data_IF_298882925410
#
_entry.id   IF_298882925410
#
_cell.length_a   1.000
_cell.length_b   1.000
_cell.length_c   1.000
_cell.angle_alpha   90.00
_cell.angle_beta   90.00
_cell.angle_gamma   90.00
#
_symmetry.space_group_name_H-M   'P 1'
#
loop_
_entity.id
_entity.type
_entity.pdbx_description
1 polymer ?
#
# COMPACT_ATOMS: atom_id res chain seq x y z
N UNK A 1 13.29 -12.64 -0.99
CA UNK A 1 14.17 -12.24 -1.45
C UNK A 1 14.77 -13.32 -2.59
N UNK A 2 14.60 -14.98 -1.70
CA UNK A 2 15.12 -16.33 -1.89
C UNK A 2 14.52 -16.87 -3.40
N UNK A 3 13.38 -16.27 -3.53
CA UNK A 3 12.04 -16.74 -4.85
C UNK A 3 12.58 -16.20 -6.10
N UNK A 4 12.46 -15.19 -5.63
CA UNK A 4 13.24 -13.49 -6.64
C UNK A 4 14.65 -14.16 -7.13
N UNK A 5 15.53 -14.41 -6.27
CA UNK A 5 17.12 -14.62 -7.07
C UNK A 5 17.29 -16.40 -8.00
N UNK A 6 15.88 -17.06 -7.73
CA UNK A 6 15.87 -18.09 -8.21
C UNK A 6 15.47 -17.83 -10.26
N UNK A 7 14.75 -16.16 -10.60
CA UNK A 7 14.18 -15.79 -11.33
C UNK A 7 15.03 -14.94 -12.13
N UNK A 8 16.62 -14.84 -11.85
CA UNK A 8 16.99 -13.93 -12.17
C UNK A 8 17.97 -14.75 -13.44
N UNK A 9 18.47 -13.74 -14.42
CA UNK A 9 18.13 -12.59 -14.99
C UNK A 9 16.75 -11.86 -15.27
N UNK A 10 16.69 -10.85 -15.02
CA UNK A 10 15.20 -9.87 -15.34
C UNK A 10 15.40 -8.61 -14.81
N UNK A 11 14.75 -7.98 -15.91
CA UNK A 11 14.61 -6.32 -15.42
C UNK A 11 13.86 -6.23 -13.89
N UNK A 12 14.24 -5.51 -12.94
CA UNK A 12 14.07 -4.67 -11.61
C UNK A 12 12.99 -3.59 -12.01
N UNK A 13 12.19 -3.36 -10.54
CA UNK A 13 11.18 -2.53 -10.73
C UNK A 13 10.23 -2.29 -11.32
N UNK A 14 9.66 -2.34 -10.24
CA UNK A 14 7.82 -2.53 -10.97
C UNK A 14 7.22 -0.87 -10.65
N UNK A 15 7.84 0.06 -9.90
CA UNK A 15 7.77 1.46 -10.24
C UNK A 15 7.70 2.21 -10.74
N UNK A 16 6.95 2.57 -11.65
CA UNK A 16 7.76 3.53 -13.05
C UNK A 16 6.59 4.62 -13.77
N UNK A 17 7.45 6.17 -14.09
CA UNK A 17 6.53 6.17 -15.37
C UNK A 17 7.13 6.49 -16.85
N UNK A 18 7.04 6.82 -17.62
CA UNK A 18 7.34 6.80 -18.74
C UNK A 18 6.45 7.90 -19.74
N UNK A 19 7.00 8.49 -20.95
CA UNK A 19 6.45 8.89 -22.57
C UNK A 19 6.38 7.91 -23.54
N UNK A 20 5.30 8.03 -23.87
CA UNK A 20 5.00 7.20 -25.00
C UNK A 20 5.92 7.48 -26.26
N UNK A 21 6.39 6.46 -26.79
CA UNK A 21 6.96 6.73 -27.72
C UNK A 21 6.10 5.89 -29.22
N UNK A 22 5.78 5.24 -29.17
CA UNK A 22 4.67 4.36 -29.72
C UNK A 22 3.41 4.12 -29.82
N UNK A 23 2.19 4.28 -30.63
CA UNK A 23 1.04 3.18 -29.82
C UNK A 23 0.10 3.07 -31.07
N UNK A 24 0.43 1.66 -30.95
CA UNK A 24 -0.37 1.56 -32.75
C UNK A 24 -2.20 1.37 -32.56
N UNK A 25 -2.35 1.19 -31.27
CA UNK A 25 -3.81 1.45 -30.66
C UNK A 25 -4.62 3.15 -31.23
N UNK A 26 -4.07 3.55 -30.92
CA UNK A 26 -4.25 5.20 -31.19
C UNK A 26 -4.45 5.55 -30.15
N UNK A 27 -4.44 4.74 -28.71
CA UNK A 27 -5.46 5.25 -27.19
C UNK A 27 -4.38 6.59 -26.99
N UNK A 28 -3.26 6.66 -27.18
CA UNK A 28 -1.94 7.22 -26.60
C UNK A 28 -1.52 8.22 -27.59
N UNK A 29 -1.38 9.43 -27.28
CA UNK A 29 -0.39 9.98 -28.68
C UNK A 29 1.62 9.92 -28.03
N UNK A 30 2.40 9.64 -28.61
CA UNK A 30 3.63 10.37 -28.43
C UNK A 30 4.16 11.67 -27.74
N UNK A 31 4.61 11.06 -26.69
CA UNK A 31 5.35 12.13 -25.78
C UNK A 31 4.20 12.28 -24.38
N UNK A 32 2.99 11.64 -24.69
CA UNK A 32 2.36 11.65 -23.03
C UNK A 32 2.87 11.00 -22.20
N UNK A 33 2.48 11.67 -21.51
CA UNK A 33 3.60 10.90 -20.01
C UNK A 33 2.05 10.20 -19.58
N UNK A 34 2.81 8.65 -18.56
CA UNK A 34 2.06 7.93 -17.70
C UNK A 34 2.56 7.10 -16.96
N UNK A 35 2.04 6.71 -15.90
CA UNK A 35 2.52 5.35 -15.20
C UNK A 35 1.90 4.44 -15.70
N UNK A 36 2.67 3.43 -15.57
CA UNK A 36 2.90 2.26 -15.66
C UNK A 36 2.10 1.45 -14.95
N UNK A 37 1.19 0.23 -14.95
CA UNK A 37 0.73 -0.83 -13.98
C UNK A 37 1.36 -1.82 -13.79
N UNK A 38 1.95 -2.05 -13.06
CA UNK A 38 2.42 -3.24 -13.11
C UNK A 38 1.73 -5.17 -12.54
N UNK A 39 0.71 -4.54 -12.32
CA UNK A 39 -0.45 -6.37 -12.47
C UNK A 39 -0.76 -6.35 -13.91
N UNK A 40 -0.51 -7.37 -14.53
CA UNK A 40 -1.16 -7.57 -15.91
C UNK A 40 -1.86 -8.54 -15.36
N UNK A 41 -3.46 -8.45 -15.37
CA UNK A 41 -4.25 -10.12 -15.25
C UNK A 41 -4.31 -10.70 -16.59
N UNK A 42 -4.51 -12.12 -16.45
CA UNK A 42 -4.58 -12.75 -17.62
C UNK A 42 -6.00 -13.15 -17.74
N UNK A 43 -7.45 -13.10 -16.78
CA UNK A 43 -8.66 -13.69 -16.86
C UNK A 43 -9.16 -12.33 -16.08
N UNK A 44 -10.79 -12.76 -16.47
CA UNK A 44 -11.54 -11.37 -15.31
C UNK A 44 -12.65 -12.21 -14.26
N UNK A 45 -12.65 -11.61 -12.85
CA UNK A 45 -13.83 -11.99 -12.51
C UNK A 45 -14.58 -11.04 -11.42
N UNK A 46 -15.60 -11.40 -11.71
CA UNK A 46 -16.68 -10.57 -10.99
C UNK A 46 -16.61 -10.36 -9.43
N UNK A 47 -16.14 -11.12 -8.71
CA UNK A 47 -15.69 -11.04 -7.25
C UNK A 47 -14.57 -10.57 -6.93
N UNK A 48 -13.11 -11.26 -7.69
CA UNK A 48 -11.88 -11.29 -6.81
C UNK A 48 -11.10 -10.06 -7.91
N UNK A 49 -11.10 -8.88 -7.41
CA UNK A 49 -10.53 -8.18 -8.06
C UNK A 49 -8.71 -8.19 -8.82
N UNK A 50 -8.43 -8.11 -9.61
CA UNK A 50 -7.02 -7.95 -10.67
C UNK A 50 -6.12 -8.18 -9.83
N UNK A 51 -6.04 -7.67 -9.28
CA UNK A 51 -4.22 -7.56 -7.90
C UNK A 51 -4.28 -8.62 -7.06
N UNK A 52 -5.26 -9.37 -7.15
CA UNK A 52 -5.19 -10.63 -6.19
C UNK A 52 -5.91 -12.12 -7.31
N UNK A 53 -5.74 -12.21 -8.34
CA UNK A 53 -6.04 -13.34 -9.29
C UNK A 53 -4.74 -13.98 -9.39
N UNK A 54 -4.48 -15.04 -8.89
CA UNK A 54 -3.49 -15.81 -8.99
C UNK A 54 -2.23 -15.94 -10.45
N UNK A 55 -3.20 -15.74 -11.49
CA UNK A 55 -3.00 -15.82 -12.77
C UNK A 55 -2.15 -14.34 -13.29
N UNK A 56 -2.63 -13.44 -12.40
CA UNK A 56 -1.53 -12.09 -12.96
C UNK A 56 -0.07 -12.10 -12.75
N UNK A 57 0.22 -11.86 -13.75
CA UNK A 57 1.76 -11.32 -14.21
C UNK A 57 1.75 -9.70 -13.47
N UNK A 58 2.58 -10.30 -12.50
CA UNK A 58 3.10 -8.98 -11.86
C UNK A 58 4.76 -8.91 -12.32
N UNK A 59 5.10 -7.65 -12.88
CA UNK A 59 6.32 -7.11 -13.38
C UNK A 59 7.70 -7.04 -12.12
N UNK A 60 8.60 -6.74 -12.19
CA UNK A 60 9.95 -7.50 -11.43
C UNK A 60 9.56 -8.30 -10.02
N UNK A 61 7.87 -9.50 -10.76
CA UNK A 61 8.30 -10.61 -9.67
C UNK A 61 7.87 -11.93 -10.20
N UNK A 62 9.06 -12.05 -11.13
CA UNK A 62 9.03 -13.38 -12.08
C UNK A 62 8.94 -13.36 -13.52
N UNK A 63 8.48 -11.49 -14.10
CA UNK A 63 8.61 -11.19 -15.51
C UNK A 63 9.08 -10.28 -15.09
N UNK A 64 9.92 -9.21 -16.70
CA UNK A 64 10.37 -8.13 -16.47
C UNK A 64 9.74 -7.06 -16.00
N UNK A 65 10.84 -6.11 -14.97
CA UNK A 65 9.99 -5.03 -14.61
C UNK A 65 10.10 -3.68 -15.40
N UNK A 66 10.16 -2.97 -14.62
CA UNK A 66 10.62 -1.85 -15.78
C UNK A 66 11.80 -0.99 -15.46
N UNK A 67 12.64 -2.05 -15.15
CA UNK A 67 14.35 -1.05 -15.64
C UNK A 67 14.46 -1.08 -16.82
N UNK A 68 14.53 -0.48 -17.72
CA UNK A 68 14.79 -0.73 -19.33
C UNK A 68 14.56 0.76 -19.87
N UNK A 69 14.86 0.92 -20.41
CA UNK A 69 14.73 1.91 -22.13
C UNK A 69 14.03 1.89 -22.21
N UNK A 70 13.31 0.92 -22.77
CA UNK A 70 12.19 1.05 -23.22
C UNK A 70 11.35 -0.25 -23.03
N UNK A 71 9.63 -0.40 -22.73
CA UNK A 71 8.81 -1.05 -21.69
C UNK A 71 7.58 -1.72 -23.53
N UNK A 72 7.49 -2.60 -23.92
CA UNK A 72 6.12 -2.67 -24.12
C UNK A 72 5.04 -3.20 -23.44
N UNK A 73 4.03 -2.83 -23.53
CA UNK A 73 2.92 -2.69 -22.39
C UNK A 73 1.67 -2.55 -23.57
N UNK A 74 0.92 -3.25 -22.54
CA UNK A 74 -1.01 -3.37 -23.48
C UNK A 74 -1.48 -1.74 -22.99
N UNK A 75 -2.23 -1.03 -23.82
CA UNK A 75 -2.62 0.04 -23.38
C UNK A 75 -3.31 0.49 -21.94
N UNK A 76 -4.34 -0.57 -21.57
CA UNK A 76 -5.35 -0.59 -20.58
C UNK A 76 -4.41 -0.77 -18.85
N UNK A 77 -3.07 -0.84 -19.74
CA UNK A 77 -2.11 -0.83 -18.18
C UNK A 77 -1.44 0.29 -18.02
N UNK A 78 -1.97 1.62 -18.92
CA UNK A 78 -1.24 2.64 -18.92
C UNK A 78 -2.09 3.54 -18.08
N UNK A 79 -1.76 4.50 -17.01
CA UNK A 79 -2.60 5.88 -16.48
C UNK A 79 -2.30 7.25 -16.94
N UNK A 80 -2.69 8.32 -17.88
CA UNK A 80 -2.16 9.55 -18.49
C UNK A 80 -2.23 10.29 -16.91
N UNK A 81 -0.80 10.78 -17.13
CA UNK A 81 -0.44 12.12 -15.97
C UNK A 81 -0.62 13.37 -16.05
N UNK A 82 -0.30 14.22 -15.83
CA UNK A 82 -0.88 15.72 -16.34
C UNK A 82 0.62 15.92 -16.58
N UNK A 83 0.38 16.89 -17.78
CA UNK A 83 2.02 17.11 -18.83
C UNK A 83 2.92 17.98 -17.62
N UNK A 84 2.37 18.87 -16.84
CA UNK A 84 2.94 19.33 -16.06
C UNK A 84 3.52 18.85 -14.40
N UNK A 85 2.96 18.07 -14.32
CA UNK A 85 3.22 17.53 -12.48
C UNK A 85 4.78 17.15 -12.66
N UNK A 86 5.26 17.26 -11.19
CA UNK A 86 6.89 16.82 -10.81
C UNK A 86 6.96 15.27 -11.43
N UNK A 87 7.87 15.37 -12.24
CA UNK A 87 8.62 13.66 -12.44
C UNK A 87 9.18 13.00 -11.19
N UNK A 88 9.65 13.10 -10.62
CA UNK A 88 10.13 12.86 -9.05
C UNK A 88 9.14 12.73 -8.25
N UNK A 89 7.84 13.10 -8.28
CA UNK A 89 6.59 13.02 -7.32
C UNK A 89 5.74 11.92 -8.27
N UNK A 90 5.39 11.54 -9.85
CA UNK A 90 5.41 10.69 -9.94
C UNK A 90 5.34 9.56 -9.86
N UNK A 91 6.78 9.51 -9.64
CA UNK A 91 7.25 8.04 -9.78
C UNK A 91 7.20 7.16 -8.63
N UNK A 92 6.52 8.12 -7.14
CA UNK A 92 5.55 7.40 -6.64
C UNK A 92 4.50 7.21 -6.65
N UNK A 93 4.00 7.23 -7.87
CA UNK A 93 2.34 6.75 -8.06
C UNK A 93 2.35 5.33 -8.02
N UNK A 94 3.17 4.07 -8.08
CA UNK A 94 2.46 2.90 -7.64
C UNK A 94 2.20 2.70 -6.48
N UNK A 95 3.02 3.68 -5.42
CA UNK A 95 3.06 2.62 -3.92
C UNK A 95 1.94 3.82 -3.29
N UNK A 96 1.58 4.69 -4.06
CA UNK A 96 0.80 5.56 -3.68
C UNK A 96 -0.83 4.39 -4.11
N UNK A 97 -0.86 4.22 -4.80
CA UNK A 97 -1.72 3.54 -5.56
C UNK A 97 -2.11 2.18 -4.32
N UNK A 98 -1.13 1.44 -4.35
CA UNK A 98 -0.91 0.45 -3.26
C UNK A 98 -1.96 1.27 -1.72
N UNK A 99 -1.63 2.07 -1.33
CA UNK A 99 -2.13 2.95 -0.31
C UNK A 99 -4.10 3.53 0.10
N UNK A 100 -4.17 4.28 -1.45
CA UNK A 100 -5.26 4.50 -1.55
C UNK A 100 -6.19 2.86 -1.99
N UNK A 101 -6.03 1.99 -2.43
CA UNK A 101 -6.33 0.36 -2.55
C UNK A 101 -6.48 0.29 -1.15
N UNK A 102 -5.58 -0.30 -0.22
CA UNK A 102 -5.83 -0.12 1.35
C UNK A 102 -6.91 0.30 1.85
N UNK A 103 -6.43 1.70 1.67
CA UNK A 103 -7.58 2.55 2.52
C UNK A 103 -9.39 2.60 1.63
N UNK A 104 -8.99 2.75 0.32
CA UNK A 104 -10.58 2.00 -0.04
C UNK A 104 -11.32 0.88 0.32
N UNK A 105 -10.33 -0.32 0.28
CA UNK A 105 -10.92 -1.48 1.10
C UNK A 105 -11.24 -1.52 2.48
N UNK A 106 -10.05 -0.34 3.59
CA UNK A 106 -10.51 -0.02 4.75
C UNK A 106 -11.87 0.18 4.70
N UNK A 107 -12.56 1.61 4.43
CA UNK A 107 -13.49 2.17 4.44
C UNK A 107 -14.96 1.25 4.16
N UNK A 108 -14.80 0.25 3.21
CA UNK A 108 -15.73 -0.65 3.07
C UNK A 108 -16.08 -1.53 4.08
N UNK A 109 -15.32 -1.99 4.96
CA UNK A 109 -15.05 -3.11 5.80
C UNK A 109 -15.06 -2.29 7.41
N UNK A 110 -14.32 -1.19 7.81
CA UNK A 110 -14.43 -0.68 9.06
C UNK A 110 -15.59 -0.20 9.25
N UNK A 111 -15.97 -0.64 10.37
CA UNK A 111 -16.90 0.36 11.10
C UNK A 111 -16.70 2.06 11.25
N UNK A 112 -17.93 2.52 11.42
CA UNK A 112 -17.94 3.62 11.18
C UNK A 112 -17.37 4.93 12.44
N UNK A 113 -17.31 4.18 13.14
CA UNK A 113 -16.47 4.47 14.27
C UNK A 113 -14.47 5.37 14.25
N UNK A 114 -14.49 5.95 13.94
CA UNK A 114 -13.08 6.38 13.74
C UNK A 114 -12.65 7.45 14.12
N UNK A 115 -12.56 7.72 15.87
CA UNK A 115 -12.10 8.78 16.53
C UNK A 115 -10.43 8.75 16.32
N UNK A 116 -9.84 7.75 16.75
CA UNK A 116 -8.07 7.26 16.51
C UNK A 116 -8.24 6.21 15.08
N UNK A 117 -7.37 6.12 14.61
CA UNK A 117 -6.86 5.31 13.57
C UNK A 117 -5.14 5.47 14.08
N UNK A 118 -4.88 4.11 14.11
CA UNK A 118 -3.04 4.10 14.40
C UNK A 118 -2.07 3.55 12.88
N UNK A 119 -0.86 3.69 12.64
CA UNK A 119 -0.09 3.40 11.88
C UNK A 119 0.87 2.60 12.04
N UNK A 120 1.17 1.32 11.85
CA UNK A 120 2.20 0.77 12.35
C UNK A 120 3.55 0.61 11.27
N UNK A 121 4.48 1.30 11.23
CA UNK A 121 5.71 1.63 10.77
C UNK A 121 5.87 2.92 10.29
N UNK A 122 7.20 3.19 10.49
CA UNK A 122 8.07 4.54 9.91
C UNK A 122 8.41 4.86 8.76
N UNK A 123 8.43 3.59 8.29
CA UNK A 123 8.73 3.38 6.46
C UNK A 123 8.45 4.07 5.18
N UNK A 124 8.68 4.24 4.06
CA UNK A 124 8.15 4.67 2.93
C UNK A 124 6.47 4.44 2.78
N UNK A 125 5.99 3.12 2.61
CA UNK A 125 4.47 2.43 2.95
C UNK A 125 3.55 3.71 3.70
N UNK A 126 4.45 3.22 5.68
CA UNK A 126 3.46 3.77 6.88
C UNK A 126 3.25 5.13 6.13
N UNK A 127 4.20 6.15 5.85
CA UNK A 127 4.39 7.83 5.50
C UNK A 127 3.04 7.53 4.19
N UNK A 128 3.49 7.40 3.75
CA UNK A 128 2.46 7.17 2.29
C UNK A 128 1.03 7.23 2.40
N UNK A 129 0.59 6.00 3.08
CA UNK A 129 -0.65 5.80 3.77
C UNK A 129 -0.92 6.46 4.92
N UNK A 130 -0.37 7.30 5.76
CA UNK A 130 -0.79 8.06 6.70
C UNK A 130 -1.19 9.49 6.00
N UNK A 131 -0.22 10.22 5.19
CA UNK A 131 -0.63 10.88 4.37
C UNK A 131 -1.98 11.03 3.44
N UNK A 132 -2.36 9.75 2.68
CA UNK A 132 -3.32 9.98 1.84
C UNK A 132 -4.94 9.21 2.76
N UNK A 133 -4.50 8.84 4.10
CA UNK A 133 -5.13 8.24 5.42
C UNK A 133 -6.03 9.92 5.75
N UNK A 134 -4.96 10.45 5.92
CA UNK A 134 -5.01 11.77 6.43
C UNK A 134 -6.41 12.85 5.63
N UNK A 135 -5.65 13.20 4.13
CA UNK A 135 -6.54 13.94 3.51
C UNK A 135 -7.71 13.19 2.87
N UNK A 136 -7.94 12.01 3.18
CA UNK A 136 -9.58 11.09 3.03
C UNK A 136 -10.32 11.30 4.22
N UNK A 137 -9.44 11.65 5.27
CA UNK A 137 -10.29 11.38 6.94
C UNK A 137 -9.77 12.77 7.76
N UNK A 138 -9.79 13.80 7.33
CA UNK A 138 -9.21 14.99 7.89
C UNK A 138 -9.98 15.12 9.44
N UNK A 139 -10.58 14.91 9.94
CA UNK A 139 -11.43 14.87 11.14
C UNK A 139 -10.94 13.52 12.16
N UNK A 140 -10.50 12.64 11.60
CA UNK A 140 -10.35 11.59 12.09
C UNK A 140 -8.77 11.63 12.63
N UNK A 141 -8.32 11.04 14.22
CA UNK A 141 -7.56 11.29 14.61
C UNK A 141 -6.28 10.25 14.13
N UNK A 142 -5.13 10.43 13.50
CA UNK A 142 -3.99 9.95 13.29
C UNK A 142 -2.75 9.81 14.44
N UNK A 143 -2.66 8.68 14.57
CA UNK A 143 -1.37 8.06 15.62
C UNK A 143 -0.26 7.21 14.57
N UNK A 144 1.20 8.01 14.72
CA UNK A 144 2.11 7.29 14.16
C UNK A 144 2.76 6.64 15.30
N UNK A 145 3.15 4.91 15.23
CA UNK A 145 3.82 4.47 15.63
C UNK A 145 4.77 3.39 14.65
N UNK A 146 6.12 3.73 15.36
CA UNK A 146 7.46 3.80 14.28
C UNK A 146 8.48 3.12 15.31
N UNK A 147 10.01 2.79 15.05
CA UNK A 147 10.93 2.74 15.64
C UNK A 147 12.09 3.27 15.65
N UNK A 148 12.41 3.78 14.84
CA UNK A 148 13.14 5.07 14.84
C UNK A 148 12.78 6.59 15.04
N UNK A 149 13.25 6.96 15.74
CA UNK A 149 12.59 8.51 16.65
C UNK A 149 12.80 9.68 15.59
N UNK A 150 13.92 9.57 15.08
CA UNK A 150 14.36 10.98 13.47
C UNK A 150 13.30 10.85 12.54
N UNK A 151 12.62 9.62 11.84
CA UNK A 151 11.57 9.57 10.93
C UNK A 151 10.40 9.60 11.62
N UNK A 152 10.22 9.35 12.81
CA UNK A 152 8.48 9.95 13.33
C UNK A 152 8.68 11.71 13.54
N UNK A 153 9.80 12.19 13.62
CA UNK A 153 9.35 13.40 13.23
C UNK A 153 8.74 13.91 11.74
N UNK A 154 9.26 13.36 10.44
CA UNK A 154 8.74 13.74 9.73
C UNK A 154 7.00 13.81 9.50
N UNK A 155 6.38 12.85 10.19
CA UNK A 155 5.08 13.16 10.43
C UNK A 155 4.06 13.89 11.20
N UNK A 156 4.82 15.20 9.99
CA UNK A 156 4.03 16.77 11.02
C UNK A 156 2.80 16.97 10.64
N UNK A 157 1.85 16.20 10.36
CA UNK A 157 0.42 16.01 10.12
C UNK A 157 -0.38 14.86 11.33
N UNK A 158 0.35 14.34 11.43
CA UNK A 158 0.18 13.16 12.24
C UNK A 158 -0.81 14.20 13.75
N UNK A 159 -1.21 13.95 14.62
CA UNK A 159 -1.81 14.16 15.61
C UNK A 159 -0.78 13.24 16.96
N UNK A 160 -0.27 12.09 17.12
CA UNK A 160 0.49 11.70 17.04
C UNK A 160 1.91 10.78 16.66
N UNK A 161 2.96 11.38 17.73
CA UNK A 161 4.10 9.95 17.28
C UNK A 161 4.22 9.43 18.45
N UNK A 162 4.73 7.98 18.85
CA UNK A 162 5.03 6.76 19.33
C UNK A 162 6.16 6.01 18.75
N UNK A 163 7.41 6.29 19.43
CA UNK A 163 8.21 5.02 19.86
C UNK A 163 7.28 3.30 20.07
N UNK A 164 7.63 2.44 19.62
CA UNK A 164 6.96 1.45 19.61
C UNK A 164 7.23 0.42 21.09
N UNK A 165 8.37 1.29 21.64
CA UNK A 165 8.95 0.98 23.06
C UNK A 165 8.74 1.89 24.12
N UNK A 166 7.49 2.71 23.61
CA UNK A 166 7.09 3.66 25.13
C UNK A 166 5.96 4.24 24.27
N UNK A 167 4.88 3.37 24.50
CA UNK A 167 3.53 3.43 23.65
C UNK A 167 2.62 3.79 25.40
N UNK A 168 2.03 5.35 25.88
CA UNK A 168 1.35 4.96 26.74
C UNK A 168 0.22 4.17 26.95
N UNK A 169 0.13 3.23 28.27
CA UNK A 169 -0.98 2.44 28.52
C UNK A 169 -2.40 2.85 27.82
N UNK A 170 -3.09 4.23 28.36
CA UNK A 170 -4.20 5.07 28.28
C UNK A 170 -4.26 5.00 26.58
N UNK A 171 -3.12 4.78 25.15
CA UNK A 171 -3.66 4.90 24.15
C UNK A 171 -4.63 3.89 23.73
N UNK A 172 -5.62 4.62 23.06
CA UNK A 172 -6.71 3.40 22.65
C UNK A 172 -6.88 3.85 21.30
N UNK A 173 -6.91 3.17 20.30
CA UNK A 173 -7.46 3.23 18.65
C UNK A 173 -8.50 2.86 18.38
N UNK A 174 -9.36 2.91 17.30
CA UNK A 174 -10.49 2.41 16.90
C UNK A 174 -9.78 1.43 15.68
N UNK A 175 -8.94 1.75 14.75
CA UNK A 175 -8.28 0.89 13.43
C UNK A 175 -6.88 1.31 13.49
N UNK A 176 -6.55 0.01 12.73
CA UNK A 176 -5.22 0.05 12.23
C UNK A 176 -4.43 -0.37 11.35
N UNK A 177 -3.44 0.38 10.13
CA UNK A 177 -2.64 -0.44 9.65
C UNK A 177 -1.40 -0.92 9.89
N UNK A 178 -1.38 -2.01 9.19
CA UNK A 178 0.31 -2.64 9.85
C UNK A 178 1.27 -2.12 8.41
N UNK A 179 2.31 -1.52 8.56
CA UNK A 179 2.95 -0.91 7.36
C UNK A 179 4.37 -1.51 7.73
N UNK A 180 4.84 -2.63 8.52
CA UNK A 180 6.25 -2.63 9.19
C UNK A 180 6.92 -3.95 8.17
N UNK A 181 5.82 -4.79 7.79
CA UNK A 181 6.39 -6.07 7.55
C UNK A 181 7.56 -6.67 7.92
N UNK A 182 8.06 -8.08 6.92
CA UNK A 182 9.32 -8.64 7.23
C UNK A 182 9.07 -9.34 9.27
N UNK A 183 10.19 -9.51 9.67
CA UNK A 183 10.51 -10.24 10.86
C UNK A 183 9.95 -9.03 11.59
N UNK A 184 9.70 -7.66 11.46
CA UNK A 184 8.66 -6.94 12.55
C UNK A 184 7.56 -7.15 12.69
N UNK A 185 6.55 -7.51 11.16
CA UNK A 185 4.92 -7.40 11.04
C UNK A 185 4.41 -8.48 12.51
N UNK A 186 4.67 -9.57 13.11
CA UNK A 186 3.87 -10.57 14.19
C UNK A 186 4.13 -9.76 15.36
N UNK A 187 5.26 -8.75 15.81
CA UNK A 187 5.37 -8.09 16.87
C UNK A 187 4.35 -6.95 16.53
N UNK A 188 4.21 -6.10 15.39
CA UNK A 188 3.67 -4.78 15.16
C UNK A 188 2.12 -5.45 15.30
N UNK A 189 1.55 -6.47 14.33
CA UNK A 189 0.46 -7.11 14.90
C UNK A 189 0.02 -7.11 16.21
N UNK A 190 0.50 -7.90 17.11
CA UNK A 190 0.72 -8.35 18.45
C UNK A 190 0.10 -6.85 19.16
N UNK A 191 1.05 -6.02 18.79
CA UNK A 191 0.69 -4.75 19.44
C UNK A 191 -0.42 -3.62 18.97
N UNK A 192 -0.51 -3.88 17.65
CA UNK A 192 -2.11 -3.43 17.50
C UNK A 192 -3.10 -4.19 18.25
N UNK A 193 -3.06 -5.71 18.23
CA UNK A 193 -4.27 -5.85 19.08
C UNK A 193 -4.28 -6.05 20.40
N UNK A 194 -3.49 -5.09 20.92
CA UNK A 194 -2.87 -5.22 22.90
C UNK A 194 -3.83 -3.87 22.69
N UNK A 195 -3.54 -2.55 21.84
CA UNK A 195 -3.90 -1.23 21.87
C UNK A 195 -5.29 -0.84 20.98
N UNK A 196 -5.92 -1.62 20.02
CA UNK A 196 -6.88 -1.87 19.46
C UNK A 196 -8.42 -1.80 20.67
N UNK A 197 -9.42 -1.19 20.03
CA UNK A 197 -10.69 -0.93 20.86
C UNK A 197 -11.44 -2.50 20.15
N UNK A 198 -12.31 -2.87 20.87
CA UNK A 198 -13.23 -4.29 20.35
C UNK A 198 -13.69 -3.95 19.50
N UNK A 199 -14.22 -5.00 18.63
CA UNK A 199 -14.49 -4.57 17.04
C UNK A 199 -13.94 -3.90 15.66
N UNK A 200 -12.36 -3.41 16.09
CA UNK A 200 -11.69 -2.60 15.62
C UNK A 200 -10.81 -3.68 14.60
N UNK A 201 -10.61 -2.76 12.86
CA UNK A 201 -10.49 -3.21 12.26
C UNK A 201 -9.04 -3.02 12.05
N UNK A 202 -7.80 -4.40 11.53
CA UNK A 202 -6.40 -4.13 11.23
C UNK A 202 -6.62 -4.64 9.97
N UNK A 203 -5.83 -3.30 9.05
CA UNK A 203 -5.43 -3.74 7.69
C UNK A 203 -4.04 -4.13 7.52
N UNK A 204 -3.31 -5.31 7.08
CA UNK A 204 -2.18 -5.73 6.80
C UNK A 204 -2.10 -5.24 5.68
N UNK A 205 -0.46 -4.66 5.41
CA UNK A 205 0.30 -4.07 4.21
C UNK A 205 1.74 -4.49 3.86
N UNK A 206 2.13 -4.67 5.44
CA UNK A 206 3.59 -5.10 5.02
C UNK A 206 3.50 -6.40 4.84
N UNK A 207 4.42 -6.53 4.01
CA UNK A 207 4.88 -7.80 3.36
C UNK A 207 5.92 -8.94 3.97
N UNK A 208 5.44 -9.75 4.48
CA UNK A 208 6.01 -10.71 5.34
C UNK A 208 6.67 -12.34 4.57
N UNK A 209 7.53 -12.80 4.49
CA UNK A 209 8.39 -13.61 3.66
C UNK A 209 8.04 -15.04 4.58
N UNK A 210 7.97 -14.84 5.90
CA UNK A 210 7.51 -16.23 6.40
C UNK A 210 6.07 -16.10 7.03
N UNK A 211 5.13 -16.84 7.63
CA UNK A 211 4.37 -16.87 8.64
C UNK A 211 4.66 -16.17 9.97
N UNK A 212 3.96 -15.29 10.41
CA UNK A 212 4.23 -14.86 11.59
C UNK A 212 3.17 -14.98 12.89
N UNK A 213 3.68 -15.20 13.94
CA UNK A 213 2.26 -15.57 15.31
C UNK A 213 2.20 -14.34 15.35
N UNK A 214 0.44 -14.38 15.66
CA UNK A 214 -0.54 -13.34 15.95
C UNK A 214 -1.49 -14.19 17.36
N UNK A 215 -1.51 -13.16 18.30
CA UNK A 215 -2.42 -13.63 19.50
C UNK A 215 -3.63 -13.82 18.86
N UNK A 216 -4.59 -15.00 18.60
CA UNK A 216 -5.46 -15.49 17.73
C UNK A 216 -7.02 -15.40 18.90
N UNK A 217 -6.47 -15.66 20.47
CA UNK A 217 -7.25 -15.69 21.19
C UNK A 217 -7.68 -13.60 21.45
N UNK A 218 -6.50 -13.26 21.49
CA UNK A 218 -7.52 -11.49 21.41
C UNK A 218 -8.13 -10.74 20.44
N UNK A 219 -7.76 -11.40 19.31
CA UNK A 219 -8.73 -11.53 18.02
C UNK A 219 -10.15 -11.82 17.94
N UNK A 220 -10.18 -13.23 18.77
CA UNK A 220 -11.36 -13.53 18.95
C UNK A 220 -12.08 -12.60 20.29
N UNK A 221 -11.73 -12.39 21.06
CA UNK A 221 -12.05 -12.17 22.89
C UNK A 221 -12.67 -10.40 22.40
N UNK A 222 -11.76 -9.68 21.46
CA UNK A 222 -12.21 -8.39 21.10
C UNK A 222 -12.91 -8.31 19.77
N UNK A 223 -13.66 -9.44 19.23
CA UNK A 223 -14.27 -9.24 17.89
C UNK A 223 -13.41 -8.65 16.40
N UNK A 224 -12.24 -8.82 16.44
CA UNK A 224 -11.52 -7.96 15.27
C UNK A 224 -11.87 -8.49 14.09
N UNK A 225 -11.87 -7.54 13.24
CA UNK A 225 -11.17 -7.85 11.58
C UNK A 225 -9.96 -7.89 11.49
N UNK A 226 -9.37 -8.51 10.36
CA UNK A 226 -8.25 -8.68 10.11
C UNK A 226 -8.55 -9.18 8.84
N UNK A 227 -7.91 -8.06 7.93
CA UNK A 227 -8.10 -8.08 6.04
C UNK A 227 -6.47 -7.69 5.62
N UNK A 228 -6.07 -8.46 4.34
CA UNK A 228 -4.77 -8.05 3.68
C UNK A 228 -4.95 -7.31 2.68
N UNK A 229 -4.25 -6.25 2.57
CA UNK A 229 -4.33 -5.23 1.47
C UNK A 229 -2.81 -5.66 0.48
N UNK A 230 -2.90 -5.80 -0.83
CA UNK A 230 -1.44 -5.57 -1.53
C UNK A 230 -1.38 -5.95 -2.98
N UNK A 231 -1.00 -4.58 -3.20
CA UNK A 231 -0.76 -4.39 -4.93
C UNK A 231 -1.98 -3.10 -4.67
N UNK A 232 -2.40 -3.26 -6.11
CA UNK A 232 -3.70 -2.35 -6.98
C UNK A 232 -3.95 -2.25 -8.16
N UNK A 233 -5.21 -2.28 -8.55
CA UNK A 233 -5.86 -2.42 -10.17
C UNK A 233 -5.71 -0.83 -10.67
N UNK A 234 -5.78 -0.70 -11.71
CA UNK A 234 -6.10 0.36 -12.55
C UNK A 234 -7.15 1.54 -12.19
N UNK A 235 -7.94 0.87 -11.31
CA UNK A 235 -8.98 2.03 -11.34
C UNK A 235 -8.21 3.02 -9.44
N UNK A 236 -7.16 2.09 -8.76
CA UNK A 236 -6.29 2.40 -8.02
C UNK A 236 -5.44 3.62 -8.20
N UNK A 237 -4.74 3.26 -9.38
CA UNK A 237 -4.19 4.56 -10.14
C UNK A 237 -4.80 5.63 -10.55
N UNK A 238 -5.55 5.73 -11.17
CA UNK A 238 -6.96 6.40 -12.20
C UNK A 238 -7.53 7.54 -10.53
N UNK A 239 -7.42 6.71 -9.46
CA UNK A 239 -7.84 7.58 -7.86
C UNK A 239 -6.88 8.68 -8.06
N UNK A 240 -5.70 7.33 -7.97
CA UNK A 240 -4.38 8.15 -7.70
C UNK A 240 -3.67 9.19 -7.96
N UNK A 241 -3.90 9.56 -9.54
CA UNK A 241 -3.81 10.71 -10.56
C UNK A 241 -4.67 11.76 -10.40
N UNK A 242 -6.02 11.35 -10.06
CA UNK A 242 -7.14 12.51 -10.59
C UNK A 242 -6.86 13.37 -8.86
#
# INVERSE_FOLDING_TARGET
AEILRKKLPMALIHEAIGEVVRDPSGNFKTGELVVMVPNTPVEEDDIIAENYLRSSKFRASGFDGFMQEYVEITPDRLVRLPQDIDRTVAAFTEIVSVSVHAIGRFDKIAHKRRNVVGIWGDGNLGYITAVFFKTMFPETKLYIFGVNPDKLQDFTFADATFTVEHIPEDVKIDHAFECVGGAGSGKAINQIIDYINPEGTISILGVSEYPVPINTRMVLEKGLRIFGSSRSGVADFEKTVA
#
